data_IF_836403151563
#
_entry.id   IF_836403151563
#
_cell.length_a   1.000
_cell.length_b   1.000
_cell.length_c   1.000
_cell.angle_alpha   90.00
_cell.angle_beta   90.00
_cell.angle_gamma   90.00
#
_symmetry.space_group_name_H-M   'P 1'
#
loop_
_entity.id
_entity.type
_entity.pdbx_description
1 polymer ?
#
# COMPACT_ATOMS: atom_id res chain seq x y z
N UNK A 1 3.82 -36.82 10.16
CA UNK A 1 3.83 -35.81 9.44
C UNK A 1 4.54 -34.51 9.67
N UNK A 2 5.61 -34.30 9.25
CA UNK A 2 6.10 -32.73 9.30
C UNK A 2 5.14 -31.69 8.36
N UNK A 3 4.73 -30.72 9.08
CA UNK A 3 3.53 -29.58 8.24
C UNK A 3 4.49 -28.75 7.57
N UNK A 4 4.69 -28.89 6.20
CA UNK A 4 5.05 -27.83 5.06
C UNK A 4 4.24 -26.52 4.79
N UNK A 5 5.31 -25.38 5.46
CA UNK A 5 4.92 -23.99 5.05
C UNK A 5 4.63 -23.92 3.90
N UNK A 6 3.27 -23.51 3.40
CA UNK A 6 3.22 -22.87 2.03
C UNK A 6 3.22 -21.49 1.62
N UNK A 7 3.23 -20.70 2.89
CA UNK A 7 3.46 -19.12 2.51
C UNK A 7 3.22 -18.58 3.75
N UNK A 8 3.71 -17.29 4.30
CA UNK A 8 3.58 -16.37 5.45
C UNK A 8 3.35 -15.25 5.18
N UNK A 9 2.02 -14.74 5.24
CA UNK A 9 1.55 -13.27 5.14
C UNK A 9 1.54 -12.39 6.44
N UNK A 10 2.41 -11.82 5.95
CA UNK A 10 2.72 -10.35 7.34
C UNK A 10 1.99 -9.03 6.86
N UNK A 11 0.38 -8.96 7.17
CA UNK A 11 -0.09 -7.72 7.17
C UNK A 11 0.45 -6.46 7.65
N UNK A 12 0.12 -5.47 6.71
CA UNK A 12 1.00 -4.18 7.03
C UNK A 12 0.19 -3.13 6.97
N UNK A 13 -0.30 -1.97 8.18
CA UNK A 13 -0.90 -0.98 8.18
C UNK A 13 -0.53 0.20 6.87
N UNK A 14 -1.22 0.38 6.21
CA UNK A 14 -0.73 1.30 5.04
C UNK A 14 -0.34 2.88 5.59
N UNK A 15 -1.09 3.17 6.45
CA UNK A 15 -0.74 4.85 6.79
C UNK A 15 0.22 4.88 7.58
N UNK A 16 0.81 3.38 8.31
CA UNK A 16 2.08 3.69 9.78
C UNK A 16 3.09 3.13 8.81
N UNK A 17 2.91 2.17 7.87
CA UNK A 17 3.65 1.76 7.46
C UNK A 17 4.59 -0.12 8.31
N UNK A 18 3.87 -0.19 9.73
CA UNK A 18 4.09 -0.98 10.27
C UNK A 18 3.56 -2.08 10.62
N UNK A 19 3.81 -3.36 10.51
CA UNK A 19 3.33 -5.08 10.97
C UNK A 19 2.28 -4.42 11.56
N UNK A 20 1.39 -5.52 11.40
CA UNK A 20 -0.05 -5.18 12.96
C UNK A 20 -0.05 -6.24 13.44
N UNK A 21 0.21 -6.26 14.36
CA UNK A 21 0.64 -7.06 15.37
C UNK A 21 -0.95 -7.39 16.17
N UNK A 22 -1.66 -6.62 16.56
CA UNK A 22 -2.90 -6.71 17.82
C UNK A 22 -4.40 -6.89 17.25
N UNK A 23 -4.18 -7.06 15.78
CA UNK A 23 -5.52 -7.75 15.32
C UNK A 23 -5.92 -8.85 14.46
N UNK A 24 -7.12 -9.28 15.19
CA UNK A 24 -7.75 -10.67 14.64
C UNK A 24 -8.29 -10.24 13.03
N UNK A 25 -7.82 -11.42 12.67
CA UNK A 25 -8.11 -11.65 11.34
C UNK A 25 -8.93 -12.99 10.92
N UNK A 26 -9.76 -13.06 9.58
CA UNK A 26 -10.28 -13.90 9.25
C UNK A 26 -9.67 -13.93 7.86
N UNK A 27 -9.14 -15.24 7.58
CA UNK A 27 -9.12 -15.67 6.14
C UNK A 27 -10.22 -16.58 5.39
N UNK A 28 -10.51 -16.26 4.33
CA UNK A 28 -11.60 -16.80 3.73
C UNK A 28 -11.36 -17.23 2.37
N UNK A 29 -11.22 -18.69 1.93
CA UNK A 29 -11.32 -19.16 0.26
C UNK A 29 -12.09 -19.53 -0.07
N UNK A 30 -13.22 -18.51 -1.11
CA UNK A 30 -14.61 -19.13 -1.30
C UNK A 30 -15.49 -19.43 0.02
N UNK A 31 -15.60 -18.17 0.42
CA UNK A 31 -16.34 -18.30 1.89
C UNK A 31 -16.10 -19.59 3.11
N UNK A 32 -15.05 -20.21 2.34
CA UNK A 32 -14.30 -21.20 3.35
C UNK A 32 -13.56 -20.80 4.31
N UNK A 33 -13.52 -20.92 5.65
CA UNK A 33 -12.61 -20.41 6.76
C UNK A 33 -11.11 -21.24 6.65
N UNK A 34 -10.16 -20.44 6.49
CA UNK A 34 -8.53 -21.03 6.60
C UNK A 34 -8.25 -20.28 8.00
N UNK A 35 -7.71 -21.19 8.31
CA UNK A 35 -7.06 -20.77 9.77
C UNK A 35 -5.72 -20.95 9.24
N UNK A 36 -4.33 -19.98 9.64
CA UNK A 36 -3.61 -20.18 10.01
C UNK A 36 -2.85 -20.30 10.91
N UNK A 37 -1.38 -20.88 11.34
CA UNK A 37 -0.69 -20.80 12.72
C UNK A 37 -0.28 -19.03 12.73
N UNK A 38 -1.00 -18.31 14.12
CA UNK A 38 -0.56 -17.11 14.35
C UNK A 38 0.96 -17.22 15.01
N UNK A 39 1.60 -16.43 14.43
CA UNK A 39 3.20 -16.14 15.32
C UNK A 39 3.37 -14.89 15.92
N UNK A 40 4.54 -14.81 16.35
CA UNK A 40 5.13 -13.54 16.78
C UNK A 40 5.09 -12.35 15.27
N UNK A 41 4.75 -11.33 15.97
CA UNK A 41 5.67 -10.31 15.34
C UNK A 41 4.48 -9.97 14.05
N UNK A 42 2.97 -10.51 13.91
CA UNK A 42 1.72 -10.31 13.19
C UNK A 42 2.22 -11.11 12.29
N UNK A 43 2.74 -12.16 12.09
CA UNK A 43 3.14 -13.18 10.77
C UNK A 43 2.00 -14.80 10.79
N UNK A 44 1.16 -14.54 10.15
CA UNK A 44 0.31 -15.69 9.82
C UNK A 44 0.87 -16.60 8.78
N UNK A 45 1.19 -18.06 9.23
CA UNK A 45 1.67 -19.07 8.32
C UNK A 45 0.89 -19.83 8.07
N UNK A 46 0.54 -19.94 6.76
CA UNK A 46 -0.45 -21.73 5.70
C UNK A 46 0.80 -22.35 5.82
N UNK A 47 -0.57 -23.18 5.81
CA UNK A 47 0.30 -24.48 5.70
C UNK A 47 -0.45 -25.30 4.25
N UNK A 48 0.77 -26.52 4.04
CA UNK A 48 0.10 -27.32 2.71
C UNK A 48 -1.16 -28.47 3.48
N UNK A 49 -1.72 -28.97 2.47
CA UNK A 49 -2.12 -28.46 1.22
C UNK A 49 -2.94 -27.41 0.81
N UNK A 50 -2.74 -26.47 0.00
CA UNK A 50 -3.35 -25.52 -0.42
C UNK A 50 -3.18 -25.58 -1.53
N UNK A 51 -4.42 -25.10 -2.86
CA UNK A 51 -3.97 -24.65 -3.98
C UNK A 51 -2.90 -24.09 -4.59
N UNK A 52 -2.25 -24.14 -5.91
CA UNK A 52 -1.15 -23.51 -6.07
C UNK A 52 -1.75 -22.00 -6.92
N UNK A 53 -2.89 -21.61 -6.81
CA UNK A 53 -3.57 -20.30 -6.66
C UNK A 53 -4.69 -20.18 -5.93
N UNK A 54 -4.37 -19.31 -5.03
CA UNK A 54 -5.23 -19.16 -3.66
C UNK A 54 -5.83 -17.43 -4.23
N UNK A 55 -7.03 -17.31 -3.94
CA UNK A 55 -7.80 -16.45 -3.64
C UNK A 55 -7.79 -16.38 -2.49
N UNK A 56 -7.53 -15.52 -1.38
CA UNK A 56 -7.70 -14.89 -0.37
C UNK A 56 -8.73 -13.46 0.04
N UNK A 57 -8.83 -13.57 0.55
CA UNK A 57 -10.09 -12.43 1.43
C UNK A 57 -9.34 -12.71 2.71
N UNK A 58 -9.53 -11.36 3.06
CA UNK A 58 -8.70 -10.86 4.52
C UNK A 58 -9.98 -9.84 5.28
N UNK A 59 -10.28 -10.40 6.30
CA UNK A 59 -11.37 -9.34 6.99
C UNK A 59 -10.95 -9.08 8.33
N UNK A 60 -10.93 -8.07 8.47
CA UNK A 60 -10.35 -7.32 10.09
C UNK A 60 -11.71 -6.05 10.33
N UNK A 61 -11.72 -6.15 11.76
CA UNK A 61 -12.80 -5.36 12.56
C UNK A 61 -12.21 -3.69 11.92
N UNK A 62 -11.13 -3.44 11.98
CA UNK A 62 -10.82 -2.12 11.98
C UNK A 62 -9.81 -1.82 10.43
N UNK A 63 -9.99 -3.06 9.66
CA UNK A 63 -9.39 -2.68 8.41
C UNK A 63 -10.62 -3.29 7.19
N UNK A 64 -10.45 -2.14 6.53
CA UNK A 64 -11.73 -2.50 5.11
C UNK A 64 -10.85 -4.02 4.55
N UNK A 65 -12.08 -4.84 4.15
CA UNK A 65 -11.76 -6.18 3.45
C UNK A 65 -10.95 -6.18 1.89
N UNK A 66 -9.95 -6.68 2.05
CA UNK A 66 -9.34 -7.06 0.70
C UNK A 66 -8.77 -8.27 -0.08
N UNK A 67 -9.28 -8.43 -0.82
CA UNK A 67 -9.13 -10.01 -1.39
C UNK A 67 -7.49 -9.95 -2.39
N UNK A 68 -6.71 -10.78 -2.29
CA UNK A 68 -5.54 -11.01 -2.60
C UNK A 68 -5.62 -12.38 -3.51
N UNK A 69 -4.78 -12.35 -4.21
CA UNK A 69 -4.51 -13.74 -4.94
C UNK A 69 -3.29 -14.29 -4.66
N UNK A 70 -2.97 -15.21 -4.41
CA UNK A 70 -1.52 -16.09 -4.00
C UNK A 70 -1.03 -16.66 -4.89
N UNK A 71 -0.22 -16.55 -5.69
CA UNK A 71 -0.03 -17.71 -6.85
C UNK A 71 1.68 -17.97 -6.18
N UNK A 72 1.72 -19.65 -5.30
CA UNK A 72 2.82 -19.92 -5.01
C UNK A 72 3.91 -20.00 -6.05
N UNK A 73 4.16 -20.44 -7.18
CA UNK A 73 4.83 -19.98 -8.29
C UNK A 73 5.05 -18.82 -8.53
N UNK A 74 5.10 -17.78 -7.87
CA UNK A 74 5.98 -16.63 -8.10
C UNK A 74 5.91 -16.00 -6.89
N UNK A 75 5.99 -16.82 -5.88
CA UNK A 75 6.77 -16.77 -4.38
C UNK A 75 8.25 -17.27 -4.32
N UNK A 76 8.93 -16.57 -3.26
CA UNK A 76 10.13 -16.89 -3.07
C UNK A 76 10.16 -18.30 -2.40
N UNK A 77 10.54 -19.31 -3.10
CA UNK A 77 10.75 -20.95 -2.60
C UNK A 77 11.85 -21.18 -1.50
N UNK A 78 12.70 -20.21 -0.92
CA UNK A 78 13.82 -19.94 -0.03
C UNK A 78 12.61 -19.07 1.20
N UNK A 79 12.09 -18.58 1.28
CA UNK A 79 11.38 -16.99 2.02
C UNK A 79 10.16 -16.82 1.14
N UNK A 80 9.04 -17.25 1.48
CA UNK A 80 7.81 -17.35 1.22
C UNK A 80 6.62 -16.16 1.54
N UNK A 81 7.10 -15.14 1.73
CA UNK A 81 6.94 -14.76 2.61
C UNK A 81 5.97 -13.25 1.31
N UNK A 82 5.09 -13.17 1.98
CA UNK A 82 4.09 -12.00 1.32
C UNK A 82 3.60 -10.60 2.16
N UNK A 83 4.12 -9.82 2.01
CA UNK A 83 3.70 -8.46 2.45
C UNK A 83 2.15 -7.57 1.73
N UNK A 84 1.03 -7.84 2.41
CA UNK A 84 0.22 -7.13 2.36
C UNK A 84 -0.55 -6.01 3.36
N UNK A 85 -0.71 -5.02 2.30
CA UNK A 85 -0.89 -3.48 3.39
C UNK A 85 -2.30 -3.24 3.32
N UNK A 86 -3.05 -3.32 4.11
CA UNK A 86 -4.44 -2.90 4.73
C UNK A 86 -4.58 -1.40 4.59
N UNK A 87 -5.90 -1.05 3.90
CA UNK A 87 -6.57 0.15 4.81
C UNK A 87 -7.06 0.07 5.92
N UNK A 88 -6.97 1.23 7.10
CA UNK A 88 -7.56 1.30 8.23
C UNK A 88 -9.22 2.04 7.70
N UNK A 89 -10.25 1.38 7.96
CA UNK A 89 -11.71 1.85 8.44
C UNK A 89 -11.81 3.50 9.36
N UNK A 90 -12.92 4.07 9.11
CA UNK A 90 -12.75 5.58 9.60
C UNK A 90 -12.35 5.75 11.38
N UNK A 91 -13.21 4.40 11.99
CA UNK A 91 -13.44 3.98 13.22
C UNK A 91 -11.89 3.78 13.60
N UNK A 92 -11.08 3.33 12.93
CA UNK A 92 -9.89 2.66 13.36
C UNK A 92 -9.01 3.25 14.15
N UNK A 93 -8.54 3.01 15.53
CA UNK A 93 -7.69 3.84 16.50
C UNK A 93 -6.46 4.00 15.95
N UNK A 94 -5.93 5.58 15.57
CA UNK A 94 -4.62 6.18 14.70
C UNK A 94 -3.97 6.44 15.86
N UNK A 95 -2.37 6.41 15.32
CA UNK A 95 -1.46 7.41 16.56
C UNK A 95 -2.00 8.71 16.55
N UNK A 96 -1.49 9.21 17.73
CA UNK A 96 -1.14 10.39 18.26
C UNK A 96 -0.46 11.53 16.92
N UNK A 97 -1.41 12.77 16.84
CA UNK A 97 -1.60 13.05 15.67
C UNK A 97 -1.99 12.78 14.30
N UNK A 98 -2.38 11.82 14.18
CA UNK A 98 -3.29 11.52 12.90
C UNK A 98 -4.88 12.14 13.18
N UNK A 99 -5.25 12.54 11.45
CA UNK A 99 -6.31 13.33 11.83
C UNK A 99 -7.07 12.63 10.40
N UNK A 100 -7.93 12.37 10.27
CA UNK A 100 -9.12 11.97 8.63
C UNK A 100 -9.32 13.70 8.41
N UNK A 101 -8.84 13.26 6.61
CA UNK A 101 -8.67 14.30 5.51
C UNK A 101 -10.37 13.42 5.18
N UNK A 102 -11.38 13.99 4.95
CA UNK A 102 -12.45 13.20 4.53
C UNK A 102 -13.58 14.15 3.31
N UNK A 103 -13.67 13.62 2.27
CA UNK A 103 -14.77 14.16 1.34
C UNK A 103 -15.51 13.08 0.76
N UNK A 104 -16.28 12.74 -0.69
CA UNK A 104 -16.97 12.03 -1.60
C UNK A 104 -16.19 12.52 -3.02
N UNK A 105 -16.65 10.91 -3.26
CA UNK A 105 -16.20 11.55 -5.02
C UNK A 105 -17.33 11.03 -5.36
N UNK A 106 -18.20 12.04 -6.28
CA UNK A 106 -19.46 12.08 -6.70
C UNK A 106 -19.00 11.75 -8.34
N UNK A 107 -18.34 10.78 -8.52
CA UNK A 107 -17.96 10.44 -10.88
C UNK A 107 -18.92 9.27 -10.74
N UNK A 108 -19.74 9.33 -11.25
CA UNK A 108 -20.59 8.12 -12.02
C UNK A 108 -19.64 6.84 -13.17
N UNK A 109 -18.35 8.18 -13.26
CA UNK A 109 -17.78 6.81 -13.83
C UNK A 109 -16.53 6.11 -13.18
N UNK A 110 -16.71 6.22 -12.06
CA UNK A 110 -15.43 5.18 -10.45
C UNK A 110 -16.58 5.13 -10.53
N UNK A 111 -16.26 3.62 -10.51
CA UNK A 111 -16.37 2.28 -9.71
C UNK A 111 -16.13 2.52 -7.97
N UNK A 112 -16.81 2.30 -7.06
CA UNK A 112 -16.49 2.26 -6.12
C UNK A 112 -16.96 0.61 -4.96
N UNK A 113 -15.65 -0.04 -4.32
CA UNK A 113 -14.75 1.16 -3.87
C UNK A 113 -13.59 1.21 -5.06
N UNK A 114 -13.14 2.16 -4.54
CA UNK A 114 -12.17 2.78 -5.29
C UNK A 114 -11.01 3.48 -4.56
N UNK A 115 -9.76 2.79 -4.84
CA UNK A 115 -8.19 3.81 -4.08
C UNK A 115 -8.30 5.52 -4.15
N UNK A 116 -8.29 6.02 -2.93
CA UNK A 116 -8.42 7.54 -3.31
C UNK A 116 -6.75 7.86 -2.66
N UNK A 117 -5.96 9.06 -2.55
CA UNK A 117 -5.02 9.63 -2.38
C UNK A 117 -5.30 10.77 -2.14
N UNK A 118 -4.82 11.40 -0.85
CA UNK A 118 -4.45 12.79 -0.48
C UNK A 118 -2.66 13.00 -0.70
N UNK A 119 -2.40 13.54 -1.33
CA UNK A 119 -1.37 14.11 -1.76
C UNK A 119 -1.21 15.94 -1.41
N UNK A 120 -0.18 15.68 -0.27
CA UNK A 120 0.18 17.26 0.14
C UNK A 120 0.52 18.55 -1.10
N UNK A 121 -0.17 19.11 -1.03
CA UNK A 121 -0.05 20.55 -2.09
C UNK A 121 1.24 20.95 -2.43
N UNK A 122 2.11 20.78 -0.82
CA UNK A 122 3.48 21.34 -0.51
C UNK A 122 4.29 19.85 -1.51
N UNK A 123 5.26 20.46 -1.99
CA UNK A 123 6.23 19.22 -2.92
C UNK A 123 6.73 19.16 -1.63
N UNK A 124 7.94 17.76 -1.64
CA UNK A 124 8.84 17.69 -0.37
C UNK A 124 10.09 18.39 -0.91
N UNK A 125 10.12 19.08 -1.71
CA UNK A 125 11.64 19.57 -1.98
C UNK A 125 12.55 18.81 -2.85
N UNK A 126 11.94 17.65 -3.20
CA UNK A 126 12.56 16.59 -4.41
C UNK A 126 11.81 16.60 -6.36
N UNK A 127 12.68 16.42 -6.54
CA UNK A 127 12.35 16.53 -7.87
C UNK A 127 13.26 15.26 -8.92
N UNK A 128 12.35 14.51 -9.35
CA UNK A 128 12.39 13.20 -10.34
C UNK A 128 14.15 13.72 -11.13
N UNK A 129 14.80 13.06 -11.26
CA UNK A 129 16.04 12.79 -11.87
C UNK A 129 15.81 11.72 -12.95
N UNK A 130 15.18 10.57 -12.65
CA UNK A 130 15.29 9.37 -13.13
C UNK A 130 14.88 7.68 -12.73
N UNK A 131 14.18 7.43 -13.73
CA UNK A 131 13.51 6.24 -13.27
C UNK A 131 14.13 4.83 -13.82
N UNK A 132 14.58 3.80 -13.33
CA UNK A 132 15.19 2.44 -13.65
C UNK A 132 14.86 1.29 -13.38
N UNK A 133 14.30 0.28 -14.19
CA UNK A 133 13.81 -0.82 -14.25
C UNK A 133 15.13 -1.66 -13.70
N UNK A 134 15.69 -2.53 -13.00
CA UNK A 134 16.96 -3.71 -12.99
C UNK A 134 16.49 -4.96 -12.01
N UNK A 135 16.44 -6.09 -12.99
CA UNK A 135 16.44 -7.82 -11.63
C UNK A 135 14.75 -7.31 -11.35
N UNK A 136 14.03 -6.80 -12.11
CA UNK A 136 12.38 -6.80 -11.82
C UNK A 136 12.24 -5.97 -10.63
N UNK A 137 13.29 -4.63 -9.99
CA UNK A 137 13.07 -3.86 -9.31
C UNK A 137 12.52 -2.83 -9.48
N UNK A 138 11.99 -1.74 -9.47
CA UNK A 138 12.45 -0.28 -9.88
C UNK A 138 12.94 0.31 -9.00
N UNK A 139 13.93 1.57 -9.47
CA UNK A 139 14.13 2.31 -8.69
C UNK A 139 14.30 4.02 -8.99
N UNK A 140 13.92 5.27 -8.33
CA UNK A 140 13.78 6.20 -8.62
C UNK A 140 15.19 7.13 -8.35
N UNK A 141 15.65 8.38 -9.01
CA UNK A 141 16.19 8.91 -8.39
C UNK A 141 15.95 10.72 -8.27
N UNK A 142 16.29 11.09 -7.48
CA UNK A 142 16.19 12.41 -6.89
C UNK A 142 17.40 13.08 -6.86
N UNK A 143 16.56 14.91 -7.33
CA UNK A 143 17.38 15.95 -6.95
C UNK A 143 17.04 16.86 -6.31
N UNK A 144 17.52 17.58 -5.43
CA UNK A 144 16.67 18.56 -4.30
C UNK A 144 17.74 18.11 -2.97
N UNK A 145 16.41 18.63 -2.08
CA UNK A 145 16.97 18.07 -0.29
C UNK A 145 15.71 17.90 0.51
N UNK A 146 15.43 17.06 1.22
CA UNK A 146 14.90 16.86 2.02
C UNK A 146 15.31 16.36 3.41
N UNK A 147 14.55 16.90 4.65
CA UNK A 147 14.96 16.57 6.03
C UNK A 147 14.41 15.06 6.33
N UNK A 148 13.00 14.88 5.81
CA UNK A 148 12.02 14.10 5.80
C UNK A 148 12.96 12.46 5.40
N UNK A 149 12.62 11.59 6.63
CA UNK A 149 12.73 9.98 6.06
C UNK A 149 11.40 9.75 5.17
N UNK A 150 12.41 9.41 3.78
CA UNK A 150 11.22 8.76 3.20
C UNK A 150 10.87 7.48 2.69
N UNK A 151 11.75 6.67 3.77
CA UNK A 151 11.49 4.79 3.46
C UNK A 151 10.03 4.68 4.35
N UNK A 152 10.01 3.49 4.02
CA UNK A 152 8.55 3.24 4.41
C UNK A 152 6.87 3.94 4.11
N UNK A 153 7.38 4.97 3.00
CA UNK A 153 6.01 6.23 3.01
C UNK A 153 5.66 6.29 1.28
N UNK A 154 4.22 6.56 0.92
CA UNK A 154 3.59 6.54 0.14
C UNK A 154 4.14 8.11 -0.80
N UNK A 155 4.26 8.14 -1.59
CA UNK A 155 4.61 9.35 -2.64
C UNK A 155 3.56 9.39 -3.89
N UNK A 156 3.66 10.56 -5.01
CA UNK A 156 3.04 10.55 -5.92
C UNK A 156 4.32 11.55 -6.61
N UNK A 157 4.18 11.12 -7.79
CA UNK A 157 4.56 11.61 -9.07
C UNK A 157 3.91 11.90 -9.99
N UNK A 158 3.62 12.82 -11.22
CA UNK A 158 2.99 13.27 -12.24
C UNK A 158 1.39 13.86 -11.79
N UNK A 159 0.42 14.30 -12.58
CA UNK A 159 -0.56 15.10 -11.97
C UNK A 159 -1.54 14.52 -12.75
N UNK A 160 -3.08 14.32 -12.29
CA UNK A 160 -4.14 13.95 -13.10
C UNK A 160 -4.14 12.55 -13.71
N UNK A 161 -3.98 12.73 -15.04
CA UNK A 161 -4.16 11.14 -15.78
C UNK A 161 -2.31 10.63 -15.80
N UNK A 162 -1.38 11.34 -15.53
CA UNK A 162 -0.35 10.57 -15.38
C UNK A 162 0.06 10.50 -13.43
N UNK A 163 -0.53 10.51 -12.81
CA UNK A 163 0.00 10.71 -11.44
C UNK A 163 0.00 9.44 -11.21
N UNK A 164 0.94 8.99 -10.54
CA UNK A 164 1.16 7.60 -9.67
C UNK A 164 1.83 7.50 -8.65
N UNK A 165 0.94 6.26 -8.02
CA UNK A 165 1.70 6.23 -6.76
C UNK A 165 2.44 5.10 -6.15
N UNK A 166 3.56 5.22 -5.24
CA UNK A 166 4.59 4.30 -5.01
C UNK A 166 5.03 4.61 -3.22
N UNK A 167 5.16 3.01 -3.15
CA UNK A 167 6.45 3.32 -1.87
C UNK A 167 7.64 3.21 -1.73
N UNK A 168 8.60 3.77 -1.19
CA UNK A 168 9.92 4.23 -0.95
C UNK A 168 10.08 3.22 -0.05
N UNK A 169 10.56 1.91 -0.70
CA UNK A 169 10.85 0.69 0.54
C UNK A 169 12.02 0.73 1.12
N UNK A 170 13.38 1.26 0.49
CA UNK A 170 14.78 1.22 0.57
C UNK A 170 15.36 2.53 0.00
N UNK A 171 16.67 2.81 1.12
CA UNK A 171 17.70 3.96 0.46
C UNK A 171 18.46 2.99 -0.50
N UNK A 172 19.09 3.21 -1.89
CA UNK A 172 20.39 2.32 -2.66
C UNK A 172 20.80 3.08 -2.39
N UNK A 173 21.44 4.75 -2.41
CA UNK A 173 22.51 5.56 -2.60
C UNK A 173 22.15 6.57 -2.21
N UNK A 174 22.94 7.48 -2.88
CA UNK A 174 22.58 9.05 -2.75
C UNK A 174 21.51 9.69 -3.82
N UNK A 175 20.61 9.81 -2.93
CA UNK A 175 18.94 10.13 -3.26
C UNK A 175 18.58 8.93 -4.56
N UNK A 176 18.77 7.78 -4.26
CA UNK A 176 18.20 6.40 -4.86
C UNK A 176 17.91 5.81 -4.02
N UNK A 177 16.59 5.39 -4.51
CA UNK A 177 15.85 4.58 -3.53
C UNK A 177 14.93 3.21 -4.36
N UNK A 178 14.81 2.28 -4.13
CA UNK A 178 14.04 1.73 -4.69
C UNK A 178 12.37 1.60 -4.41
N UNK A 179 11.44 1.08 -5.09
CA UNK A 179 10.12 1.44 -4.41
C UNK A 179 9.25 0.22 -4.94
N UNK A 180 8.18 -0.15 -4.38
CA UNK A 180 7.26 -0.63 -4.43
C UNK A 180 6.12 0.00 -4.98
N UNK A 181 5.89 -0.81 -6.41
CA UNK A 181 5.06 -0.17 -6.93
C UNK A 181 5.47 -0.24 -8.44
N UNK A 182 5.00 -0.39 -9.76
CA UNK A 182 5.01 -0.43 -10.82
C UNK A 182 4.74 1.06 -11.81
N UNK A 183 5.61 2.18 -11.70
CA UNK A 183 5.62 2.74 -13.36
C UNK A 183 5.35 2.18 -13.86
N UNK A 184 3.73 2.27 -14.83
CA UNK A 184 3.10 2.19 -16.45
C UNK A 184 3.35 3.45 -17.01
N UNK A 185 3.72 5.05 -16.88
CA UNK A 185 3.45 6.01 -17.34
C UNK A 185 4.72 6.59 -17.48
N UNK A 186 5.43 7.23 -18.04
CA UNK A 186 6.37 7.77 -18.58
C UNK A 186 6.81 8.77 -17.55
N UNK A 187 7.71 9.73 -17.06
CA UNK A 187 7.70 10.34 -15.82
C UNK A 187 8.93 11.12 -16.46
N UNK A 188 8.94 12.56 -16.33
CA UNK A 188 9.65 13.58 -16.89
C UNK A 188 10.91 14.07 -15.88
N UNK A 189 12.15 13.84 -16.03
CA UNK A 189 13.12 14.58 -14.92
C UNK A 189 12.32 16.38 -14.67
N UNK A 190 12.45 16.27 -13.52
CA UNK A 190 11.98 17.67 -13.04
C UNK A 190 10.69 17.15 -12.27
N UNK A 191 9.86 16.47 -12.63
CA UNK A 191 8.52 16.32 -12.06
C UNK A 191 8.57 16.53 -10.01
N UNK A 192 7.78 17.14 -9.98
CA UNK A 192 8.39 17.18 -8.28
C UNK A 192 7.50 15.64 -6.91
N UNK A 193 7.97 15.54 -5.93
CA UNK A 193 7.63 14.54 -5.38
C UNK A 193 7.10 15.28 -4.84
N UNK A 194 5.54 14.52 -4.02
CA UNK A 194 5.07 14.27 -3.16
C UNK A 194 4.49 13.63 -2.17
N UNK A 195 4.50 13.89 -0.88
CA UNK A 195 4.04 12.99 0.20
C UNK A 195 2.54 13.01 0.18
N UNK A 196 2.22 11.40 0.12
CA UNK A 196 0.77 11.40 -0.56
C UNK A 196 0.13 9.74 1.10
N UNK A 197 -0.99 10.16 0.79
CA UNK A 197 -1.56 9.22 2.04
C UNK A 197 -3.35 8.53 1.26
N UNK A 198 -3.13 7.52 1.26
CA UNK A 198 -4.06 6.47 0.83
C UNK A 198 -5.22 5.82 1.50
N UNK A 199 -6.18 5.86 0.90
CA UNK A 199 -7.47 4.92 1.62
C UNK A 199 -8.43 4.66 0.68
N UNK A 200 -9.66 4.09 0.70
CA UNK A 200 -10.54 3.20 -0.13
C UNK A 200 -12.03 3.71 -0.08
N UNK A 201 -12.91 4.16 -0.71
CA UNK A 201 -13.53 4.81 -0.63
C UNK A 201 -14.74 4.05 -0.12
N UNK A 202 -16.06 4.30 0.18
CA UNK A 202 -16.95 3.17 0.66
C UNK A 202 -17.93 3.08 -1.14
N UNK A 203 -19.09 2.27 -0.29
CA UNK A 203 -19.93 1.85 -1.97
C UNK A 203 -20.42 3.34 -2.41
N UNK A 204 -20.66 4.19 -1.55
CA UNK A 204 -21.37 5.73 -2.21
C UNK A 204 -20.49 6.84 -2.50
N UNK A 205 -18.72 6.44 -2.88
CA UNK A 205 -17.88 7.07 -2.92
C UNK A 205 -17.38 8.01 -1.77
N UNK A 206 -17.89 8.02 -0.60
CA UNK A 206 -17.08 8.52 0.99
C UNK A 206 -16.19 7.74 0.88
N UNK A 207 -15.14 9.30 1.45
CA UNK A 207 -13.79 8.53 2.06
C UNK A 207 -13.29 9.28 3.54
N UNK A 208 -12.36 9.04 3.77
CA UNK A 208 -11.51 9.24 4.98
C UNK A 208 -10.45 8.64 4.98
N UNK A 209 -9.35 9.42 4.73
CA UNK A 209 -8.05 9.32 4.45
C UNK A 209 -7.43 10.29 5.76
N UNK A 210 -6.32 8.90 6.37
CA UNK A 210 -5.57 9.54 7.84
C UNK A 210 -4.64 9.86 7.14
N UNK A 211 -4.32 11.74 7.60
CA UNK A 211 -3.25 12.24 7.30
C UNK A 211 -2.29 13.10 8.54
N UNK A 212 -1.44 13.31 8.38
CA UNK A 212 0.09 13.59 9.55
C UNK A 212 -0.50 14.82 10.55
N UNK A 213 -1.37 15.33 9.56
CA UNK A 213 -1.77 17.38 9.97
C UNK A 213 -2.81 17.98 9.37
N UNK A 214 -3.77 18.51 10.41
CA UNK A 214 -4.46 19.05 9.56
C UNK A 214 -3.99 20.80 9.10
N UNK A 215 -2.68 20.80 9.52
CA UNK A 215 -2.62 22.70 9.18
C UNK A 215 -1.75 22.07 7.57
N UNK A 216 -1.94 21.07 6.90
CA UNK A 216 -1.08 21.08 5.83
C UNK A 216 -2.65 20.95 4.66
N UNK A 217 -2.64 21.86 3.65
CA UNK A 217 -3.27 21.74 2.22
C UNK A 217 -3.10 20.08 1.74
N UNK A 218 -4.37 19.52 1.82
CA UNK A 218 -4.22 18.29 0.71
C UNK A 218 -5.30 18.80 -0.52
N UNK A 219 -4.41 17.76 -1.37
CA UNK A 219 -5.05 17.83 -2.72
C UNK A 219 -6.16 16.33 -3.18
N UNK A 220 -7.06 15.58 -3.30
CA UNK A 220 -7.64 14.32 -3.18
C UNK A 220 -7.94 14.08 -4.52
N UNK A 221 -6.80 12.87 -4.96
CA UNK A 221 -7.13 12.63 -6.56
C UNK A 221 -7.51 10.72 -6.10
N UNK A 222 -8.13 10.45 -7.39
CA UNK A 222 -9.00 9.62 -7.47
C UNK A 222 -7.61 8.66 -8.07
N UNK A 223 -7.31 7.58 -7.87
CA UNK A 223 -6.13 6.61 -8.09
C UNK A 223 -7.02 5.13 -9.00
N UNK A 224 -6.95 5.04 -9.94
CA UNK A 224 -7.55 3.86 -10.26
C UNK A 224 -6.46 2.98 -10.26
N UNK A 225 -6.35 1.96 -9.22
CA UNK A 225 -5.20 0.97 -9.20
C UNK A 225 -6.12 0.23 -10.58
N UNK A 226 -4.93 -0.17 -11.66
CA UNK A 226 -5.31 -1.18 -12.39
C UNK A 226 -4.58 -2.44 -11.86
N UNK A 227 -5.48 -3.06 -11.81
CA UNK A 227 -5.57 -4.69 -10.88
C UNK A 227 -4.11 -5.33 -11.59
N UNK A 228 -3.35 -5.70 -10.66
CA UNK A 228 -2.29 -6.84 -10.84
C UNK A 228 -2.81 -7.71 -10.96
#
# INVERSE_FOLDING_TARGET
MKAKVAFVLRLIDDYSGNVIQREVFQFLNDQNLIKPIVKDEGMFVFLEPLPEVLTLKIVGSNYYEQDIVVEKAKLNPIEPILDVRLFGKPGKPHPYRCELYTGMIDDKKVSHPAVVCAKKAKPTGLVLKSVRSENGKQFVSFSGFTQENLVEKTYMLGEKSKAEVFIIKEKCGINEYCVEGNFTKKHDAGEKLHRTYRSVTDVKGGYAIPVESRNEDFIAEVIVLQGN
#
